data_IF_089308497658
#
_entry.id   IF_089308497658
#
_cell.length_a   1.000
_cell.length_b   1.000
_cell.length_c   1.000
_cell.angle_alpha   90.00
_cell.angle_beta   90.00
_cell.angle_gamma   90.00
#
_symmetry.space_group_name_H-M   'P 1'
#
loop_
_entity.id
_entity.type
_entity.pdbx_description
1 polymer ?
#
# COMPACT_ATOMS: atom_id res chain seq x y z
N UNK A 1 34.94 10.51 -39.16
CA UNK A 1 35.33 9.32 -38.55
C UNK A 1 34.59 9.27 -37.50
N UNK A 2 34.27 7.75 -36.76
CA UNK A 2 33.02 7.48 -35.85
C UNK A 2 32.96 8.04 -34.53
N UNK A 3 32.28 8.47 -33.94
CA UNK A 3 31.50 8.64 -32.79
C UNK A 3 30.79 7.00 -32.18
N UNK A 4 31.52 6.39 -31.30
CA UNK A 4 30.55 5.31 -30.38
C UNK A 4 29.48 5.72 -29.51
N UNK A 5 28.23 5.51 -29.55
CA UNK A 5 27.17 5.84 -28.72
C UNK A 5 27.26 4.35 -28.33
N UNK A 6 27.91 4.07 -27.09
CA UNK A 6 27.33 2.39 -26.42
C UNK A 6 27.85 3.05 -24.90
N UNK A 7 26.56 2.78 -24.01
CA UNK A 7 26.61 2.66 -22.38
C UNK A 7 26.04 3.47 -21.61
N UNK A 8 24.49 3.97 -21.71
CA UNK A 8 23.46 4.39 -21.36
C UNK A 8 22.58 3.57 -20.56
N UNK A 9 22.77 2.61 -21.08
CA UNK A 9 21.61 1.63 -20.73
C UNK A 9 22.02 0.58 -19.25
N UNK A 10 23.30 0.57 -19.33
CA UNK A 10 24.21 -0.12 -17.79
C UNK A 10 23.88 0.74 -16.42
N UNK A 11 23.86 1.59 -16.70
CA UNK A 11 23.83 2.84 -15.61
C UNK A 11 22.22 2.57 -14.58
N UNK A 12 21.18 2.35 -15.39
CA UNK A 12 20.21 1.97 -14.82
C UNK A 12 19.57 1.26 -14.01
N UNK A 13 20.46 -0.19 -14.72
CA UNK A 13 20.59 -1.24 -13.87
C UNK A 13 20.97 -1.46 -12.32
N UNK A 14 22.54 -0.61 -12.23
CA UNK A 14 23.05 -0.60 -11.54
C UNK A 14 22.74 0.48 -10.29
N UNK A 15 22.14 1.48 -10.10
CA UNK A 15 21.32 2.66 -9.43
C UNK A 15 20.43 1.54 -8.72
N UNK A 16 19.55 0.79 -9.27
CA UNK A 16 18.55 0.11 -8.67
C UNK A 16 18.96 -1.13 -7.88
N UNK A 17 20.06 -1.56 -8.00
CA UNK A 17 20.45 -2.82 -7.10
C UNK A 17 21.37 -1.83 -6.10
N UNK A 18 21.68 -0.58 -5.95
CA UNK A 18 22.58 -0.26 -4.58
C UNK A 18 21.53 0.61 -4.13
N UNK A 19 20.01 1.11 -4.61
CA UNK A 19 19.26 1.75 -3.65
C UNK A 19 18.44 0.62 -2.63
N UNK A 20 18.65 -0.37 -2.81
CA UNK A 20 18.37 -1.63 -1.74
C UNK A 20 19.26 -2.10 -1.12
N UNK A 21 20.57 -1.22 -0.97
CA UNK A 21 21.69 -1.59 0.40
C UNK A 21 21.84 -0.52 1.15
N UNK A 22 21.23 0.53 0.98
CA UNK A 22 20.70 1.95 2.31
C UNK A 22 19.70 2.13 2.86
N UNK A 23 18.60 1.28 2.66
CA UNK A 23 17.86 1.44 3.35
C UNK A 23 18.14 1.27 4.84
N UNK A 24 18.84 1.68 5.39
CA UNK A 24 18.81 1.60 6.88
C UNK A 24 17.41 1.81 7.16
N UNK A 25 16.98 0.52 8.55
CA UNK A 25 16.01 0.11 9.06
C UNK A 25 15.88 1.88 10.30
N UNK A 26 14.85 2.77 9.65
CA UNK A 26 13.73 3.67 9.93
C UNK A 26 12.72 4.36 9.38
N UNK A 27 12.55 3.74 7.38
CA UNK A 27 11.98 4.49 7.15
C UNK A 27 10.48 3.79 7.43
N UNK A 28 9.28 4.27 7.84
CA UNK A 28 8.13 4.07 8.17
C UNK A 28 7.32 3.81 6.71
N UNK A 29 7.54 2.92 6.04
CA UNK A 29 7.53 2.87 4.34
C UNK A 29 5.80 1.39 5.09
N UNK A 30 4.97 2.06 4.62
CA UNK A 30 4.15 0.91 4.90
C UNK A 30 4.17 0.07 3.60
N UNK A 31 5.23 -0.60 3.14
CA UNK A 31 5.51 -1.80 2.75
C UNK A 31 5.02 -3.15 3.16
N UNK A 32 4.04 -3.75 2.30
CA UNK A 32 3.41 -4.41 2.35
C UNK A 32 3.98 -5.91 3.08
N UNK A 33 3.70 -6.73 4.05
CA UNK A 33 4.46 -8.26 4.20
C UNK A 33 6.08 -8.35 3.54
N UNK A 34 7.04 -8.70 4.07
CA UNK A 34 8.40 -9.14 2.74
C UNK A 34 7.61 -10.55 3.24
N UNK A 35 8.74 -11.20 1.63
CA UNK A 35 8.29 -12.53 1.18
C UNK A 35 8.66 -13.56 2.56
N UNK A 36 9.85 -13.52 3.29
CA UNK A 36 9.91 -13.73 4.58
C UNK A 36 9.34 -13.99 5.16
N UNK A 37 8.86 -12.75 5.82
CA UNK A 37 6.92 -12.75 6.86
C UNK A 37 6.40 -13.68 6.48
N UNK A 38 6.03 -13.64 4.94
CA UNK A 38 4.81 -14.12 4.32
C UNK A 38 4.71 -15.95 4.29
N UNK A 39 6.25 -16.46 4.37
CA UNK A 39 6.10 -17.75 4.35
C UNK A 39 6.05 -18.33 5.57
N UNK A 40 6.28 -17.88 7.11
CA UNK A 40 6.36 -18.45 7.93
C UNK A 40 4.92 -18.33 8.88
N UNK A 41 3.79 -17.83 7.79
CA UNK A 41 2.49 -17.29 8.03
C UNK A 41 1.38 -18.93 7.78
N UNK A 42 0.86 -19.13 9.18
CA UNK A 42 -0.21 -20.01 8.85
C UNK A 42 -1.59 -20.14 7.67
N UNK A 43 -1.74 -20.92 6.89
CA UNK A 43 -2.71 -20.46 5.82
C UNK A 43 -4.24 -19.88 6.29
N UNK A 44 -4.25 -19.83 7.77
CA UNK A 44 -5.60 -19.01 7.54
C UNK A 44 -5.37 -17.58 8.22
N UNK A 45 -3.59 -16.54 7.62
CA UNK A 45 -3.30 -15.69 7.63
C UNK A 45 -3.55 -15.18 5.95
N UNK A 46 -4.26 -16.00 5.19
CA UNK A 46 -4.16 -15.97 3.60
C UNK A 46 -5.67 -15.77 3.14
N UNK A 47 -6.15 -14.71 2.54
CA UNK A 47 -7.46 -14.41 1.99
C UNK A 47 -7.84 -15.97 0.95
N UNK A 48 -7.03 -15.95 -0.01
CA UNK A 48 -7.00 -17.30 -0.77
C UNK A 48 -5.51 -18.44 -0.51
N UNK A 49 -5.96 -19.84 -0.22
CA UNK A 49 -5.05 -20.77 -0.34
C UNK A 49 -5.61 -21.44 -1.42
N UNK A 50 -4.79 -21.75 -2.34
CA UNK A 50 -5.08 -23.10 -3.63
C UNK A 50 -3.64 -23.66 -3.79
N UNK A 51 -3.94 -24.49 -4.64
CA UNK A 51 -3.03 -25.22 -5.72
C UNK A 51 -2.67 -24.95 -7.17
N UNK A 52 -1.43 -24.55 -7.54
CA UNK A 52 -1.52 -24.36 -9.16
C UNK A 52 -0.51 -24.67 -9.56
N UNK A 53 -0.44 -25.62 -10.64
CA UNK A 53 0.91 -26.88 -11.01
C UNK A 53 1.71 -27.29 -9.70
N UNK A 54 0.62 -28.22 -9.10
CA UNK A 54 1.39 -28.95 -7.46
C UNK A 54 1.86 -27.78 -6.42
N UNK A 55 2.05 -26.56 -6.75
CA UNK A 55 2.57 -26.11 -6.41
C UNK A 55 1.31 -25.35 -5.28
N UNK A 56 1.56 -24.91 -3.83
CA UNK A 56 0.93 -24.19 -2.87
C UNK A 56 0.96 -22.59 -3.22
N UNK A 57 0.05 -22.24 -3.45
CA UNK A 57 -0.43 -20.66 -3.79
C UNK A 57 -0.96 -19.92 -2.43
N UNK A 58 -0.36 -19.02 -2.21
CA UNK A 58 -1.35 -18.46 -0.87
C UNK A 58 -0.84 -16.68 -0.98
N UNK A 59 -2.30 -15.87 -1.54
CA UNK A 59 -2.56 -14.50 -1.79
C UNK A 59 -3.33 -14.08 -0.31
N UNK A 60 -2.81 -12.43 -0.61
CA UNK A 60 -3.57 -11.57 0.33
C UNK A 60 -3.33 -11.94 2.32
N UNK A 61 -2.46 -11.73 2.29
CA UNK A 61 -1.70 -11.77 3.87
C UNK A 61 -2.36 -10.92 4.49
N UNK A 62 -3.06 -10.86 5.46
CA UNK A 62 -4.07 -9.98 5.93
C UNK A 62 -4.30 -9.59 7.75
N UNK A 63 -3.76 -11.16 8.08
CA UNK A 63 -3.55 -12.14 9.52
C UNK A 63 -2.52 -12.57 10.23
N UNK A 64 -2.01 -11.93 11.54
CA UNK A 64 -0.76 -12.56 11.90
C UNK A 64 -0.49 -13.46 12.26
N UNK A 65 0.12 -14.21 12.82
CA UNK A 65 0.80 -15.81 13.30
C UNK A 65 0.04 -16.22 14.43
N UNK A 66 -0.85 -15.38 14.89
CA UNK A 66 -1.88 -15.22 16.16
C UNK A 66 -3.03 -15.17 16.01
N UNK A 67 -3.62 -15.19 14.60
CA UNK A 67 -4.86 -14.65 14.09
C UNK A 67 -5.30 -13.73 14.30
N UNK A 68 -4.56 -12.76 14.89
CA UNK A 68 -4.74 -11.33 14.74
C UNK A 68 -4.64 -10.22 13.24
N UNK A 69 -5.98 -9.75 13.16
CA UNK A 69 -6.24 -8.52 11.70
C UNK A 69 -4.96 -7.77 11.90
N UNK A 70 -3.95 -7.54 11.26
CA UNK A 70 -3.18 -6.31 10.83
C UNK A 70 -3.98 -5.14 9.90
N UNK A 71 -4.28 -4.46 10.48
CA UNK A 71 -5.04 -3.30 9.95
C UNK A 71 -4.44 -2.73 8.74
N UNK A 72 -3.09 -2.49 8.79
CA UNK A 72 -2.06 -1.90 7.98
C UNK A 72 -1.82 -2.95 6.81
N UNK A 73 -1.84 -3.79 6.82
CA UNK A 73 -1.60 -5.01 6.22
C UNK A 73 -2.95 -5.11 5.26
N UNK A 74 -3.75 -5.05 5.82
CA UNK A 74 -5.20 -5.35 5.19
C UNK A 74 -5.00 -4.28 4.46
N UNK A 75 -5.37 -2.65 4.32
CA UNK A 75 -5.58 -2.00 3.88
C UNK A 75 -4.64 -1.51 2.43
N UNK A 76 -3.25 -2.13 2.82
CA UNK A 76 -2.24 -2.08 1.75
C UNK A 76 -2.21 -3.64 0.92
N UNK A 77 -3.23 -4.57 0.93
CA UNK A 77 -3.41 -5.98 0.20
C UNK A 77 -4.86 -5.68 -1.10
N UNK A 78 -5.34 -4.48 -0.23
CA UNK A 78 -7.18 -3.95 -0.85
C UNK A 78 -6.56 -2.64 -1.31
N UNK A 79 -5.56 -1.92 -1.63
CA UNK A 79 -5.15 -1.41 -2.24
C UNK A 79 -4.66 -1.71 -3.34
N UNK A 80 -3.36 -2.63 -3.22
CA UNK A 80 -2.93 -3.38 -4.49
C UNK A 80 -3.34 -4.30 -5.10
N UNK A 81 -4.36 -4.72 -4.91
CA UNK A 81 -5.63 -6.08 -5.25
C UNK A 81 -5.24 -6.22 -6.93
N UNK A 82 -5.90 -4.51 -7.47
CA UNK A 82 -5.80 -5.06 -9.05
C UNK A 82 -4.42 -5.15 -9.59
N UNK A 83 -3.56 -4.78 -8.84
CA UNK A 83 -2.12 -4.62 -9.74
C UNK A 83 -1.52 -5.90 -9.27
N UNK A 84 -2.04 -7.01 -8.34
CA UNK A 84 -1.54 -8.66 -8.32
C UNK A 84 -1.86 -9.26 -10.10
N UNK A 85 -1.28 -10.28 -10.49
CA UNK A 85 -1.80 -11.19 -11.28
C UNK A 85 -2.23 -12.22 -10.60
N UNK A 86 -3.51 -12.24 -11.45
CA UNK A 86 -4.44 -13.45 -10.75
C UNK A 86 -4.68 -14.53 -12.34
N UNK A 87 -3.98 -15.94 -11.58
CA UNK A 87 -4.59 -16.74 -12.29
C UNK A 87 -5.95 -17.35 -12.75
N UNK A 88 -6.65 -16.68 -11.86
CA UNK A 88 -8.28 -17.13 -11.80
C UNK A 88 -9.12 -15.73 -11.12
N UNK A 89 -9.69 -15.32 -11.82
CA UNK A 89 -10.93 -13.83 -11.62
C UNK A 89 -11.36 -14.00 -10.64
N UNK A 90 -12.00 -15.41 -10.72
CA UNK A 90 -12.85 -15.84 -9.04
C UNK A 90 -12.61 -16.08 -7.91
N UNK A 91 -11.15 -16.31 -7.81
CA UNK A 91 -10.37 -16.15 -6.39
C UNK A 91 -9.97 -15.03 -6.26
N UNK A 92 -9.70 -13.44 -7.01
CA UNK A 92 -9.71 -12.46 -6.64
C UNK A 92 -10.84 -11.98 -6.49
N UNK A 93 -12.22 -12.12 -6.92
CA UNK A 93 -13.39 -11.49 -6.34
C UNK A 93 -13.50 -12.52 -5.12
N UNK A 94 -13.22 -13.45 -4.86
CA UNK A 94 -13.57 -13.95 -3.31
C UNK A 94 -12.67 -13.70 -2.33
N UNK A 95 -11.17 -13.37 -2.69
CA UNK A 95 -10.43 -12.69 -2.09
C UNK A 95 -10.81 -10.97 -1.73
N UNK A 96 -11.31 -10.57 -2.26
CA UNK A 96 -11.98 -8.67 -2.18
C UNK A 96 -12.79 -8.94 -1.56
N UNK A 97 -13.71 -9.61 -1.48
CA UNK A 97 -15.21 -10.03 -0.29
C UNK A 97 -14.64 -10.37 0.63
N UNK A 98 -13.47 -10.78 0.93
CA UNK A 98 -13.71 -11.66 2.25
C UNK A 98 -12.68 -10.39 3.09
N UNK A 99 -11.67 -9.95 2.40
CA UNK A 99 -10.95 -8.57 2.79
C UNK A 99 -11.73 -7.33 2.79
N UNK A 100 -12.99 -7.15 1.65
CA UNK A 100 -13.66 -6.03 2.27
C UNK A 100 -14.30 -6.08 3.62
N UNK A 101 -14.98 -7.45 3.87
CA UNK A 101 -15.78 -7.64 5.47
C UNK A 101 -14.86 -7.34 6.40
N UNK A 102 -13.67 -7.47 6.44
CA UNK A 102 -13.01 -6.93 7.62
C UNK A 102 -12.44 -5.58 7.52
N UNK A 103 -12.28 -4.78 6.43
CA UNK A 103 -12.06 -3.08 6.06
C UNK A 103 -13.61 -2.73 6.38
N UNK A 104 -14.83 -3.13 5.84
CA UNK A 104 -16.10 -2.65 6.60
C UNK A 104 -16.40 -2.59 7.93
N UNK A 105 -15.70 -3.42 8.84
CA UNK A 105 -15.66 -3.74 10.40
C UNK A 105 -15.00 -2.70 10.33
N UNK A 106 -13.51 -3.03 10.13
CA UNK A 106 -12.74 -1.67 10.63
C UNK A 106 -12.73 -0.22 10.54
N UNK A 107 -13.42 0.17 9.74
CA UNK A 107 -14.36 1.73 9.59
C UNK A 107 -15.14 1.72 9.97
N UNK A 108 -16.19 1.30 10.17
CA UNK A 108 -16.85 1.10 11.43
C UNK A 108 -16.59 1.39 13.22
N UNK A 109 -15.19 0.51 13.14
CA UNK A 109 -14.44 1.04 14.67
C UNK A 109 -14.48 2.16 14.57
N UNK A 110 -13.38 3.01 13.13
CA UNK A 110 -12.56 4.50 12.64
C UNK A 110 -13.68 5.44 13.19
N UNK A 111 -14.76 5.40 12.65
CA UNK A 111 -16.16 6.13 12.97
C UNK A 111 -16.84 6.38 13.82
N UNK A 112 -16.75 5.45 14.73
CA UNK A 112 -16.70 5.59 16.37
C UNK A 112 -15.72 6.58 16.92
N UNK A 113 -14.41 6.37 16.59
CA UNK A 113 -13.26 6.92 17.35
C UNK A 113 -13.26 8.73 16.98
N UNK A 114 -14.00 8.69 15.48
CA UNK A 114 -13.39 10.35 15.05
C UNK A 114 -12.29 10.48 14.81
N UNK A 115 -12.31 11.71 13.74
CA UNK A 115 -11.00 12.43 13.48
C UNK A 115 -11.01 13.44 14.44
N UNK A 116 -9.68 13.69 15.14
CA UNK A 116 -9.66 14.29 16.21
C UNK A 116 -8.29 15.61 15.80
N UNK A 117 -7.38 15.07 15.04
CA UNK A 117 -6.36 16.11 14.26
C UNK A 117 -6.05 16.18 13.50
N UNK A 118 -5.27 17.23 12.38
CA UNK A 118 -4.67 17.37 10.94
C UNK A 118 -3.82 16.18 11.07
N UNK A 119 -4.13 15.43 10.11
CA UNK A 119 -2.96 14.19 9.54
C UNK A 119 -1.98 14.88 8.83
N UNK A 120 -0.69 14.38 9.01
CA UNK A 120 0.63 14.87 8.86
C UNK A 120 0.60 13.80 7.06
N UNK A 121 0.34 13.91 6.28
CA UNK A 121 0.49 13.55 4.89
C UNK A 121 1.70 12.88 4.63
N UNK A 122 2.94 13.23 5.20
CA UNK A 122 4.34 12.72 5.14
C UNK A 122 5.04 12.01 5.90
N UNK A 123 3.83 11.46 6.98
CA UNK A 123 4.64 10.61 8.27
C UNK A 123 3.05 9.74 8.90
N UNK A 124 1.97 9.70 8.47
CA UNK A 124 0.85 9.13 8.74
C UNK A 124 0.98 7.80 8.42
N UNK A 125 0.15 6.88 8.52
CA UNK A 125 0.09 5.63 8.39
C UNK A 125 -0.91 4.87 7.35
N UNK A 126 -1.16 4.35 6.94
CA UNK A 126 -2.95 3.48 6.19
C UNK A 126 -3.88 4.13 6.79
N UNK A 127 -3.24 3.40 8.09
CA UNK A 127 -4.95 3.04 8.77
C UNK A 127 -5.51 4.67 9.20
N UNK A 128 -4.89 5.58 9.14
CA UNK A 128 -5.46 6.92 9.69
C UNK A 128 -5.34 7.87 7.94
N UNK A 129 -5.02 7.27 7.04
CA UNK A 129 -5.00 7.73 5.37
C UNK A 129 -6.50 7.35 5.41
N UNK A 130 -7.18 5.76 5.36
CA UNK A 130 -8.28 5.54 5.21
C UNK A 130 -9.05 6.26 5.89
N UNK A 131 -8.99 6.85 7.02
CA UNK A 131 -10.07 7.78 8.35
C UNK A 131 -10.52 8.64 7.19
N UNK A 132 -9.77 9.85 6.64
CA UNK A 132 -9.93 10.60 5.32
C UNK A 132 -11.28 10.76 5.01
N UNK A 133 -11.78 11.44 4.63
CA UNK A 133 -13.20 11.36 3.65
C UNK A 133 -12.61 11.28 2.12
N UNK A 134 -13.49 10.25 1.51
CA UNK A 134 -13.06 10.12 -0.29
C UNK A 134 -11.70 9.10 0.16
N UNK A 135 -11.02 8.78 0.60
CA UNK A 135 -9.95 8.26 0.76
C UNK A 135 -9.74 6.84 1.33
N UNK A 136 -10.06 5.96 0.13
CA UNK A 136 -10.16 4.39 0.43
C UNK A 136 -8.96 3.89 0.26
N UNK A 137 -8.53 2.25 0.19
CA UNK A 137 -7.56 1.44 0.44
C UNK A 137 -6.27 1.84 -0.79
N UNK A 138 -6.94 2.11 -2.16
CA UNK A 138 -6.27 2.69 -3.22
C UNK A 138 -5.77 3.99 -2.92
N UNK A 139 -6.42 4.83 -2.83
CA UNK A 139 -5.80 6.47 -2.37
C UNK A 139 -4.72 6.60 -1.37
N UNK A 140 -4.61 5.59 -0.71
CA UNK A 140 -3.77 5.63 1.06
C UNK A 140 -2.40 5.38 0.37
N UNK A 141 -2.44 4.04 -0.02
CA UNK A 141 -1.31 3.05 -0.63
C UNK A 141 -0.69 4.22 -1.72
N UNK A 142 -1.57 4.84 -2.73
CA UNK A 142 -1.01 5.53 -3.86
C UNK A 142 -0.23 6.91 -2.82
N UNK A 143 -0.54 7.56 -2.34
CA UNK A 143 -0.18 8.75 -1.19
C UNK A 143 1.02 8.44 -0.23
N UNK A 144 1.18 6.84 0.28
CA UNK A 144 2.23 6.55 0.79
C UNK A 144 3.41 5.95 -0.74
N UNK A 145 3.01 5.55 -0.98
CA UNK A 145 3.96 4.89 -2.89
C UNK A 145 4.52 6.23 -3.46
N UNK A 146 3.97 7.36 -3.13
CA UNK A 146 4.08 9.21 -3.76
C UNK A 146 5.33 8.96 -2.79
N UNK A 147 5.10 9.61 -1.86
CA UNK A 147 6.31 10.23 -1.00
C UNK A 147 7.29 9.28 -0.78
N UNK A 148 7.22 8.21 -0.49
CA UNK A 148 8.42 6.69 -0.53
C UNK A 148 9.32 6.87 -1.24
N UNK A 149 8.75 6.82 -2.83
CA UNK A 149 9.23 7.00 -4.31
C UNK A 149 9.71 7.97 -4.72
N UNK A 150 8.79 9.01 -4.76
CA UNK A 150 8.63 10.24 -5.28
C UNK A 150 9.48 11.41 -4.74
N UNK A 151 8.74 12.08 -3.90
CA UNK A 151 9.44 13.26 -2.98
C UNK A 151 8.35 13.24 -1.79
N UNK A 152 8.87 13.67 -0.56
CA UNK A 152 8.13 14.40 0.45
C UNK A 152 7.11 15.44 -0.05
N UNK A 153 5.98 15.74 0.31
CA UNK A 153 5.08 16.64 -0.27
C UNK A 153 5.29 18.36 0.51
N UNK A 154 5.88 18.96 0.28
CA UNK A 154 6.20 20.26 0.30
C UNK A 154 4.72 21.56 0.95
N UNK A 155 3.82 20.81 0.04
CA UNK A 155 2.61 21.50 0.38
C UNK A 155 1.52 20.58 0.93
N UNK A 156 0.06 20.78 1.25
CA UNK A 156 -0.60 19.94 0.73
C UNK A 156 -1.51 19.97 -0.67
N UNK A 157 -1.27 21.20 -1.17
CA UNK A 157 -1.52 20.81 -2.58
C UNK A 157 -1.16 19.84 -3.52
N UNK A 158 0.27 19.49 -2.93
CA UNK A 158 1.13 18.46 -3.96
C UNK A 158 0.10 17.35 -4.09
N UNK A 159 -0.60 17.15 -3.04
CA UNK A 159 -1.40 15.74 -2.72
C UNK A 159 -2.20 15.79 -4.23
N UNK A 160 -2.63 16.47 -4.82
CA UNK A 160 -3.27 16.11 -6.07
C UNK A 160 -2.03 15.70 -7.26
N UNK A 161 -0.47 15.35 -6.73
CA UNK A 161 0.27 14.86 -7.67
C UNK A 161 0.02 13.08 -7.72
N UNK A 162 -0.68 12.93 -6.78
CA UNK A 162 -1.38 11.47 -6.73
C UNK A 162 -1.97 10.92 -7.42
N UNK A 163 -1.84 9.97 -7.91
CA UNK A 163 -3.16 9.56 -9.18
C UNK A 163 -4.47 9.18 -8.51
N UNK A 164 -5.57 9.73 -8.90
CA UNK A 164 -6.88 9.46 -8.67
C UNK A 164 -7.29 10.95 -7.50
N UNK A 165 -5.89 11.43 -6.99
CA UNK A 165 -6.71 12.81 -6.09
C UNK A 165 -6.31 13.88 -7.35
N UNK A 166 -8.03 14.37 -7.35
CA UNK A 166 -8.37 15.15 -7.98
C UNK A 166 -8.99 16.41 -7.27
N UNK A 167 -9.34 17.47 -7.96
CA UNK A 167 -9.61 18.94 -6.98
C UNK A 167 -10.82 18.42 -5.90
N UNK A 168 -11.74 17.69 -6.17
CA UNK A 168 -13.18 17.43 -5.46
C UNK A 168 -12.52 16.24 -3.91
N UNK A 169 -11.73 15.25 -4.24
CA UNK A 169 -11.06 14.71 -2.86
C UNK A 169 -9.81 15.81 -2.35
N UNK A 170 -9.41 16.30 -2.96
CA UNK A 170 -8.48 17.26 -2.23
C UNK A 170 -8.86 18.68 -1.42
N UNK A 171 -10.52 19.13 -2.06
CA UNK A 171 -11.59 19.79 -1.08
C UNK A 171 -11.89 19.70 -0.15
N UNK A 172 -12.31 17.94 -0.17
CA UNK A 172 -13.01 17.31 0.99
C UNK A 172 -11.55 16.92 2.14
N UNK A 173 -10.62 17.29 1.50
CA UNK A 173 -9.88 16.54 2.57
C UNK A 173 -8.63 17.67 3.17
N UNK A 174 -8.75 18.74 2.25
CA UNK A 174 -7.77 20.03 3.24
C UNK A 174 -7.53 20.64 4.24
N UNK A 175 -8.54 20.83 5.03
CA UNK A 175 -8.87 20.87 6.57
C UNK A 175 -8.34 19.54 7.53
N UNK A 176 -7.91 18.73 6.87
CA UNK A 176 -7.81 17.38 8.05
C UNK A 176 -6.10 16.89 7.51
N UNK A 177 -5.42 17.47 6.95
CA UNK A 177 -4.15 17.32 6.09
C UNK A 177 -3.28 18.41 6.75
N UNK A 178 -2.06 18.26 6.79
CA UNK A 178 -1.03 18.99 7.16
C UNK A 178 0.28 18.48 5.93
N UNK A 179 1.50 19.26 6.30
CA UNK A 179 2.75 18.71 5.80
C UNK A 179 3.56 19.76 6.63
N UNK A 180 4.36 18.56 7.61
CA UNK A 180 5.59 19.82 8.66
C UNK A 180 6.29 18.55 8.84
#
# INVERSE_FOLDING_TARGET
MRQPYRNSVFYTFLFCLFALLLCGENSGICQGWSEIKTRLLPDSSFAVVGVKEDQKVRRCPHHDSNGRLDEEQLIYVLGTLDNETWADQANKEEAGKHLKKHYDKFIAKLVKKGLHDSVNINRVRLTELVALPQIGPVLAVRIVEYRDSVSLFETIEQIKKVEGIGSATFNAIKYYICVK
#
